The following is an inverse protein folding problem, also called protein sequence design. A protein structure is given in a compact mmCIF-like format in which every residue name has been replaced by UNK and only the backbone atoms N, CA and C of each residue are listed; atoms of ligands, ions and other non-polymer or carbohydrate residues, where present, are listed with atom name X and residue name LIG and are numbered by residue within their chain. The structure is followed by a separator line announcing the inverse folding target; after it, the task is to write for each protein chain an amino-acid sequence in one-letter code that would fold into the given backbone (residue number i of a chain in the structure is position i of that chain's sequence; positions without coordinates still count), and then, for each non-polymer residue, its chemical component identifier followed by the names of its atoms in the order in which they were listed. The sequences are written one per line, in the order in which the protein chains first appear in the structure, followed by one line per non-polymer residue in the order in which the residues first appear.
data_IF_765950826067
#
_entry.id   IF_765950826067
#
_cell.length_a   1.000
_cell.length_b   1.000
_cell.length_c   1.000
_cell.angle_alpha   90.00
_cell.angle_beta   90.00
_cell.angle_gamma   90.00
#
_symmetry.space_group_name_H-M   'P 1'
#
loop_
_entity.id
_entity.type
_entity.pdbx_description
1 polymer ?
#
# COMPACT_ATOMS: atom_id res chain seq x y z
N UNK A 1 -12.45 -4.63 -11.37
CA UNK A 1 -11.63 -5.45 -11.32
C UNK A 1 -11.73 -6.95 -10.55
N UNK A 2 -11.23 -7.84 -10.80
CA UNK A 2 -11.66 -9.25 -9.91
C UNK A 2 -11.10 -9.48 -8.78
N UNK A 3 -11.71 -9.81 -7.61
CA UNK A 3 -10.97 -10.16 -6.19
C UNK A 3 -9.34 -10.79 -6.31
N UNK A 4 -9.09 -11.66 -6.95
CA UNK A 4 -8.41 -12.51 -7.80
C UNK A 4 -7.19 -11.34 -7.94
N UNK A 5 -7.48 -10.86 -9.26
CA UNK A 5 -6.71 -10.12 -9.52
C UNK A 5 -6.08 -8.84 -8.61
N UNK A 6 -6.61 -8.58 -7.21
CA UNK A 6 -6.45 -7.57 -6.16
C UNK A 6 -5.00 -8.10 -5.54
N UNK A 7 -5.08 -9.42 -5.26
CA UNK A 7 -4.01 -10.29 -4.50
C UNK A 7 -2.86 -9.85 -4.81
N UNK A 8 -1.81 -9.57 -4.50
CA UNK A 8 -0.04 -9.48 -4.97
C UNK A 8 0.13 -10.37 -4.47
N UNK A 9 0.42 -10.76 -3.67
CA UNK A 9 1.32 -12.28 -2.73
C UNK A 9 0.56 -12.93 -1.93
N UNK A 10 0.43 -14.00 -1.55
CA UNK A 10 -0.09 -14.39 -0.45
C UNK A 10 0.56 -16.20 0.03
N UNK A 11 0.84 -16.46 1.13
CA UNK A 11 1.55 -17.40 1.58
C UNK A 11 0.93 -17.93 3.06
N UNK A 12 1.30 -18.66 3.89
CA UNK A 12 0.83 -19.56 4.55
C UNK A 12 0.67 -18.26 6.26
N UNK A 13 1.19 -17.57 5.98
CA UNK A 13 1.42 -16.06 7.17
C UNK A 13 0.77 -14.68 6.61
N UNK A 14 0.60 -14.77 5.71
CA UNK A 14 0.57 -13.27 4.84
C UNK A 14 -0.45 -13.40 3.65
N UNK A 15 -1.17 -11.99 4.02
CA UNK A 15 -1.91 -11.82 2.17
C UNK A 15 -1.70 -10.45 2.05
N UNK A 16 -0.96 -10.40 1.08
CA UNK A 16 -0.70 -8.95 0.32
C UNK A 16 -1.67 -8.47 -0.91
N UNK A 17 -2.96 -7.42 -0.69
CA UNK A 17 -3.46 -6.98 -1.56
C UNK A 17 -3.51 -5.31 -1.62
N UNK A 18 -4.16 -5.16 -2.98
CA UNK A 18 -4.31 -4.20 -3.60
C UNK A 18 -5.75 -3.65 -2.46
N UNK A 19 -5.40 -2.32 -2.07
CA UNK A 19 -6.46 -1.92 -1.07
C UNK A 19 -7.74 -1.39 -2.17
N UNK A 20 -9.18 -2.29 -1.38
CA UNK A 20 -10.37 -1.99 -2.25
C UNK A 20 -11.02 -1.17 -2.22
N UNK A 21 -11.11 -0.29 -1.29
CA UNK A 21 -11.88 1.01 -1.05
C UNK A 21 -11.43 1.71 -1.95
N UNK A 22 -9.65 2.19 -2.34
CA UNK A 22 -9.35 2.73 -3.01
C UNK A 22 -8.36 2.56 -4.08
N UNK A 23 -8.77 3.11 -5.44
CA UNK A 23 -7.97 2.21 -6.33
C UNK A 23 -6.53 3.17 -6.85
N UNK A 24 -6.20 3.70 -6.28
CA UNK A 24 -4.46 4.37 -6.04
C UNK A 24 -3.50 3.21 -6.81
N UNK A 25 -2.89 3.00 -7.37
CA UNK A 25 -1.82 1.98 -7.99
C UNK A 25 -1.22 1.84 -6.73
N UNK A 26 -0.79 0.66 -6.44
CA UNK A 26 0.19 0.09 -5.49
C UNK A 26 0.01 0.89 -3.86
N UNK A 27 -1.13 0.95 -3.70
CA UNK A 27 -1.90 1.17 -2.29
C UNK A 27 -2.24 -0.30 -1.59
N UNK A 28 -1.56 -0.94 -0.78
CA UNK A 28 -1.84 -2.02 -0.87
C UNK A 28 -1.65 -2.34 0.64
N UNK A 29 -2.74 -3.30 0.80
CA UNK A 29 -2.74 -3.95 2.54
C UNK A 29 -1.99 -5.25 2.66
N UNK A 30 -1.17 -4.86 3.44
CA UNK A 30 -0.78 -6.73 4.40
C UNK A 30 -1.65 -7.01 5.25
N UNK A 31 -2.36 -8.16 5.40
CA UNK A 31 -3.30 -8.72 6.07
C UNK A 31 -2.16 -10.15 6.61
N UNK A 32 -2.34 -10.03 8.06
CA UNK A 32 -2.14 -11.22 8.99
C UNK A 32 -3.42 -12.61 8.77
N UNK A 33 -2.79 -13.54 8.57
CA UNK A 33 -3.98 -14.66 8.63
C UNK A 33 -4.35 -15.07 9.84
N UNK A 34 -3.65 -15.12 10.98
CA UNK A 34 -4.02 -15.33 12.19
C UNK A 34 -4.34 -14.35 12.87
N UNK A 35 -5.14 -14.22 14.07
CA UNK A 35 -5.74 -12.81 14.74
C UNK A 35 -5.31 -12.14 15.60
N UNK A 36 -4.24 -11.99 15.23
CA UNK A 36 -3.24 -11.00 16.36
C UNK A 36 -3.87 -9.77 15.75
N UNK A 37 -4.35 -9.28 17.17
CA UNK A 37 -4.38 -7.61 17.17
C UNK A 37 -3.53 -6.48 17.38
N UNK A 38 -2.47 -7.19 17.73
CA UNK A 38 -1.09 -6.18 18.30
C UNK A 38 0.27 -7.10 17.71
N UNK A 39 1.52 -6.09 17.53
CA UNK A 39 2.97 -6.64 17.07
C UNK A 39 2.97 -7.31 18.38
N UNK A 40 2.93 -7.02 19.26
CA UNK A 40 3.57 -7.86 20.43
C UNK A 40 2.63 -9.30 20.80
N UNK A 41 1.85 -9.67 20.13
CA UNK A 41 1.39 -10.92 20.03
C UNK A 41 1.89 -12.15 18.79
N UNK A 42 2.93 -11.42 18.34
CA UNK A 42 3.94 -12.25 17.37
C UNK A 42 4.72 -12.75 17.42
N UNK A 43 4.86 -14.15 17.12
CA UNK A 43 6.15 -15.08 18.15
C UNK A 43 7.14 -14.73 17.28
N UNK A 44 8.50 -15.12 17.34
CA UNK A 44 9.49 -14.76 16.51
C UNK A 44 9.81 -14.84 14.85
N UNK A 45 9.36 -15.70 14.67
CA UNK A 45 8.46 -16.26 13.04
C UNK A 45 8.06 -15.54 12.57
N UNK A 46 7.07 -15.45 12.88
CA UNK A 46 5.72 -14.18 12.44
C UNK A 46 6.08 -12.78 12.32
N UNK A 47 7.21 -12.47 13.21
CA UNK A 47 8.04 -10.80 13.34
C UNK A 47 8.93 -10.79 12.32
N UNK A 48 9.78 -11.82 11.83
CA UNK A 48 11.08 -11.90 11.02
C UNK A 48 10.59 -11.99 9.97
N UNK A 49 9.35 -12.52 9.51
CA UNK A 49 8.53 -12.88 8.27
C UNK A 49 8.06 -11.50 8.09
N UNK A 50 7.15 -11.01 8.70
CA UNK A 50 6.70 -9.35 8.79
C UNK A 50 7.63 -8.72 8.21
N UNK A 51 8.74 -8.40 8.92
CA UNK A 51 9.83 -7.88 8.64
C UNK A 51 10.08 -7.94 7.54
N UNK A 52 10.20 -8.82 6.75
CA UNK A 52 10.91 -9.22 5.51
C UNK A 52 10.34 -8.64 4.39
N UNK A 53 8.61 -9.04 4.74
CA UNK A 53 7.45 -8.86 3.95
C UNK A 53 7.31 -7.37 3.43
N UNK A 54 7.36 -6.49 4.69
CA UNK A 54 7.35 -5.56 4.62
C UNK A 54 8.26 -4.57 3.75
N UNK A 55 9.32 -4.98 4.36
CA UNK A 55 10.76 -4.55 3.33
C UNK A 55 10.42 -4.93 1.72
N UNK A 56 10.29 -6.34 1.31
CA UNK A 56 9.96 -6.57 0.11
C UNK A 56 8.96 -5.84 -0.48
N UNK A 57 7.59 -5.76 -0.26
CA UNK A 57 6.54 -5.02 -0.65
C UNK A 57 6.78 -3.64 -0.60
N UNK A 58 7.99 -2.86 -0.22
CA UNK A 58 8.15 -1.43 -0.07
C UNK A 58 8.89 -1.43 -1.44
N UNK A 59 9.83 -2.13 -1.43
CA UNK A 59 11.03 -2.21 -2.32
C UNK A 59 9.95 -2.17 -3.87
N UNK A 60 8.93 -3.30 -4.20
CA UNK A 60 8.51 -3.63 -5.04
C UNK A 60 7.38 -2.64 -5.61
N UNK A 61 6.87 -1.91 -4.26
CA UNK A 61 6.00 -0.33 -4.59
C UNK A 61 7.24 0.60 -4.89
N UNK A 62 7.94 0.93 -4.60
CA UNK A 62 8.73 2.25 -4.96
C UNK A 62 9.23 1.84 -6.35
N UNK A 63 9.34 0.96 -6.87
CA UNK A 63 10.28 -0.08 -7.99
C UNK A 63 9.16 0.50 -9.42
N UNK A 64 7.61 -0.14 -9.04
CA UNK A 64 7.14 -0.50 -10.22
C UNK A 64 5.87 0.90 -9.98
N UNK A 65 5.55 1.32 -8.97
CA UNK A 65 5.15 2.95 -8.89
C UNK A 65 5.71 4.14 -9.01
N UNK A 66 6.74 4.38 -8.62
CA UNK A 66 8.14 5.57 -8.77
C UNK A 66 7.50 5.81 -7.55
N UNK A 67 7.36 5.24 -6.44
CA UNK A 67 7.06 6.39 -5.34
C UNK A 67 8.74 6.36 -4.29
N UNK A 68 8.69 7.93 -3.80
CA UNK A 68 9.44 8.16 -3.37
C UNK A 68 9.88 8.09 -1.95
N UNK A 69 8.34 7.47 -1.44
CA UNK A 69 8.42 7.06 -0.07
C UNK A 69 7.34 5.85 0.21
N UNK A 70 7.16 5.30 0.87
CA UNK A 70 6.16 4.15 1.29
C UNK A 70 5.81 4.50 2.71
N UNK A 71 5.28 5.01 2.85
CA UNK A 71 4.25 5.50 4.23
C UNK A 71 3.90 3.21 4.82
N UNK A 72 4.41 2.87 5.57
CA UNK A 72 3.95 2.00 6.60
C UNK A 72 2.54 2.36 7.84
N UNK A 73 1.48 2.34 7.63
CA UNK A 73 1.07 2.72 8.68
C UNK A 73 0.28 1.57 9.09
N UNK A 74 -0.06 1.42 10.90
CA UNK A 74 -1.34 0.34 11.53
C UNK A 74 -1.63 1.49 11.98
N UNK A 75 -2.67 1.64 12.08
CA UNK A 75 -4.29 2.17 13.30
C UNK A 75 -5.00 1.36 13.58
N UNK A 76 -5.48 0.52 12.69
CA UNK A 76 -6.48 -1.00 13.30
C UNK A 76 -7.77 -0.37 14.29
N UNK A 77 -8.23 0.64 13.87
CA UNK A 77 -9.21 1.43 14.80
C UNK A 77 -10.89 0.80 14.62
N UNK A 78 -10.77 0.59 13.35
CA UNK A 78 -12.32 -0.19 12.94
C UNK A 78 -12.16 -1.70 12.31
N UNK A 79 -10.85 -2.32 11.76
CA UNK A 79 -10.86 -3.67 11.99
C UNK A 79 -9.41 -3.80 13.01
N UNK A 80 -9.55 -4.19 13.77
CA UNK A 80 -9.14 -4.83 15.25
C UNK A 80 -8.20 -5.97 14.67
N UNK A 81 -7.80 -6.43 13.57
CA UNK A 81 -7.03 -7.78 13.57
C UNK A 81 -6.02 -7.15 12.87
N UNK A 82 -4.79 -7.07 13.72
CA UNK A 82 -3.40 -6.51 12.69
C UNK A 82 -3.24 -6.67 11.29
N UNK A 83 -3.37 -4.85 10.80
CA UNK A 83 -2.98 -5.22 9.20
C UNK A 83 -2.05 -3.65 9.21
N UNK A 84 -1.49 -3.85 7.42
CA UNK A 84 -0.91 -2.38 7.48
C UNK A 84 -0.73 -2.01 5.88
N UNK A 85 -1.00 -0.48 6.46
CA UNK A 85 -1.22 0.52 4.99
C UNK A 85 -0.19 0.54 4.37
N UNK A 86 0.57 0.02 3.32
CA UNK A 86 1.42 0.23 2.63
C UNK A 86 1.13 1.06 1.22
N UNK A 87 1.16 2.46 1.70
CA UNK A 87 0.82 3.76 0.71
C UNK A 87 1.68 4.44 -0.23
N UNK A 88 1.76 4.38 -1.21
CA UNK A 88 2.67 5.03 -2.21
C UNK A 88 2.33 6.53 -2.28
N UNK A 89 3.86 7.02 -1.55
CA UNK A 89 3.89 8.64 -2.17
C UNK A 89 5.17 9.20 -3.38
N UNK A 90 4.06 9.32 -4.38
CA UNK A 90 5.04 9.22 -5.84
C UNK A 90 4.89 10.97 -5.70
N UNK A 91 5.88 11.45 -6.83
CA UNK A 91 6.35 12.81 -7.41
C UNK A 91 4.79 13.39 -7.40
N UNK A 92 4.21 12.72 -8.73
CA UNK A 92 2.67 12.93 -8.77
C UNK A 92 1.71 13.07 -7.97
N UNK A 93 1.65 12.34 -6.96
CA UNK A 93 0.75 12.35 -6.00
C UNK A 93 0.96 13.70 -4.68
N UNK A 94 2.10 13.82 -4.49
CA UNK A 94 2.96 15.14 -3.92
C UNK A 94 2.23 16.88 -4.69
N UNK A 95 2.51 16.67 -5.96
CA UNK A 95 2.36 17.74 -6.53
C UNK A 95 0.81 17.73 -6.71
N UNK A 96 -0.24 16.99 -7.01
CA UNK A 96 -1.21 17.05 -7.08
C UNK A 96 -2.15 17.57 -5.93
N UNK A 97 -1.70 16.59 -5.07
CA UNK A 97 -2.23 17.35 -3.30
C UNK A 97 -1.77 18.46 -2.92
N UNK A 98 -0.59 19.56 -3.23
CA UNK A 98 -0.55 20.86 -3.50
C UNK A 98 -0.69 21.33 -3.90
N UNK A 99 -1.23 21.42 -5.15
CA UNK A 99 -2.24 22.29 -6.10
C UNK A 99 -3.04 22.06 -5.45
N UNK A 100 -4.01 21.26 -5.36
CA UNK A 100 -5.45 20.60 -4.40
C UNK A 100 -5.41 21.44 -3.38
N UNK A 101 -4.54 21.90 -2.54
CA UNK A 101 -4.69 21.93 -0.97
C UNK A 101 -3.97 23.57 -0.72
N UNK A 102 -3.27 24.24 -1.72
CA UNK A 102 -2.79 25.07 -2.05
C UNK A 102 -2.07 25.45 -1.08
N UNK A 103 -1.29 23.95 -0.11
CA UNK A 103 0.31 23.88 0.28
C UNK A 103 1.55 24.10 -0.35
N UNK A 104 2.27 24.53 -0.07
CA UNK A 104 4.04 23.93 -0.63
C UNK A 104 4.48 22.78 -0.52
N UNK A 105 4.53 22.62 -1.61
CA UNK A 105 5.79 21.24 -1.71
C UNK A 105 6.54 20.85 -1.01
N UNK A 106 7.13 22.14 -0.32
CA UNK A 106 8.30 21.61 0.85
C UNK A 106 8.42 21.32 2.12
N UNK A 107 6.98 21.50 2.29
CA UNK A 107 6.74 21.28 3.50
C UNK A 107 5.20 19.84 3.82
N UNK A 108 5.11 18.68 2.94
CA UNK A 108 4.81 18.08 3.10
C UNK A 108 4.24 17.14 4.11
N UNK A 109 3.18 16.93 4.87
CA UNK A 109 2.44 16.28 5.76
C UNK A 109 1.94 15.07 5.47
N UNK A 110 2.98 13.68 5.45
CA UNK A 110 2.21 12.72 4.96
C UNK A 110 0.83 12.38 5.67
N UNK A 111 0.58 12.59 6.91
CA UNK A 111 -0.62 12.30 7.49
C UNK A 111 -1.90 12.72 6.49
N UNK A 112 -1.81 13.88 6.34
CA UNK A 112 -2.38 15.26 5.21
C UNK A 112 -2.94 14.30 4.15
N UNK A 113 -1.77 13.85 3.69
CA UNK A 113 -1.45 13.77 2.35
C UNK A 113 -2.43 12.03 2.03
N UNK A 114 -1.86 11.31 3.10
CA UNK A 114 -3.14 10.05 3.17
C UNK A 114 -4.64 10.23 3.21
N UNK A 115 -4.42 11.08 4.06
CA UNK A 115 -6.02 11.29 4.59
C UNK A 115 -6.69 12.12 3.28
N UNK A 116 -6.34 13.36 2.72
CA UNK A 116 -6.93 13.79 1.54
C UNK A 116 -7.08 12.82 0.18
N UNK A 117 -5.85 11.88 0.17
CA UNK A 117 -5.98 10.97 -0.94
C UNK A 117 -7.05 9.95 -1.08
N UNK A 118 -7.31 8.94 0.68
CA UNK A 118 -8.13 8.26 0.45
C UNK A 118 -9.80 8.77 0.73
N UNK A 119 -9.84 9.86 0.55
CA UNK A 119 -10.91 10.93 0.63
C UNK A 119 -11.34 11.03 -0.76
N UNK A 120 -10.26 11.59 -1.63
CA UNK A 120 -10.52 12.12 -3.07
C UNK A 120 -10.46 11.20 -3.99
N UNK A 121 -10.17 9.78 -3.75
CA UNK A 121 -9.77 9.23 -4.37
C UNK A 121 -10.53 8.02 -4.28
N UNK A 122 -11.76 7.34 -4.51
CA UNK A 122 -12.55 6.08 -3.63
C UNK A 122 -12.94 5.69 -4.82
N UNK A 123 -13.23 3.96 -4.92
CA UNK A 123 -13.57 3.12 -5.56
C UNK A 123 -14.31 3.26 -6.87
N UNK A 124 -13.64 3.17 -8.29
CA UNK A 124 -13.88 3.89 -9.50
C UNK A 124 -13.70 5.14 -10.08
N UNK A 125 -13.14 5.92 -9.00
CA UNK A 125 -12.82 6.59 -9.59
C UNK A 125 -11.66 7.27 -10.84
N UNK A 126 -11.92 7.75 -11.55
CA UNK A 126 -11.19 7.76 -12.62
C UNK A 126 -9.65 9.04 -12.44
N UNK A 127 -8.71 8.43 -12.16
CA UNK A 127 -7.72 8.84 -11.71
C UNK A 127 -7.05 10.18 -13.03
N UNK A 128 -6.38 10.43 -12.80
CA UNK A 128 -5.12 11.45 -13.81
C UNK A 128 -4.07 10.60 -14.22
N UNK A 129 -4.28 11.26 -15.77
CA UNK A 129 -3.61 10.16 -16.71
C UNK A 129 -2.27 9.89 -16.69
N UNK A 130 -1.44 10.53 -15.66
CA UNK A 130 -0.33 10.43 -14.99
C UNK A 130 -0.04 9.27 -13.93
N UNK A 131 -0.92 8.49 -13.53
CA UNK A 131 -1.02 7.51 -12.83
C UNK A 131 -0.92 5.97 -13.21
N UNK A 132 0.04 5.58 -13.28
CA UNK A 132 -0.06 3.86 -13.72
C UNK A 132 -1.22 3.19 -13.70
N UNK A 133 -1.75 2.60 -14.45
CA UNK A 133 -2.85 1.80 -14.92
C UNK A 133 -2.83 0.56 -13.53
N UNK A 134 -3.97 0.77 -12.77
CA UNK A 134 -4.42 -0.06 -11.59
C UNK A 134 -3.61 -1.72 -12.05
N UNK A 135 -4.47 -1.97 -12.89
CA UNK A 135 -4.32 -3.76 -13.32
C UNK A 135 -3.07 -3.67 -13.60
N UNK A 136 -2.33 -2.86 -14.19
CA UNK A 136 -0.93 -3.22 -14.94
C UNK A 136 -0.10 -3.19 -13.54
N UNK A 137 0.13 -2.44 -12.50
CA UNK A 137 0.57 -2.17 -11.37
C UNK A 137 0.38 -3.28 -10.90
N UNK A 138 -0.72 -3.73 -10.86
CA UNK A 138 -1.07 -5.11 -9.67
C UNK A 138 -0.11 -6.19 -10.57
N UNK A 139 -0.16 -6.51 -11.96
CA UNK A 139 0.46 -7.63 -12.12
C UNK A 139 2.25 -7.33 -12.03
N UNK A 140 2.24 -6.42 -12.32
CA UNK A 140 3.84 -6.16 -12.02
C UNK A 140 4.46 -6.44 -10.69
N UNK A 141 3.69 -5.58 -10.01
CA UNK A 141 3.66 -5.78 -8.55
C UNK A 141 3.57 -6.85 -8.14
N UNK A 142 2.97 -8.19 -8.43
CA UNK A 142 3.08 -9.61 -8.55
C UNK A 142 4.36 -10.89 -8.89
N UNK A 143 4.36 -9.97 -9.89
CA UNK A 143 6.10 -10.45 -10.68
C UNK A 143 7.19 -9.80 -10.05
N UNK A 144 7.12 -8.77 -9.26
CA UNK A 144 7.89 -8.13 -8.36
C UNK A 144 8.04 -9.66 -6.94
N UNK A 145 7.33 -9.70 -6.48
CA UNK A 145 7.10 -10.26 -5.42
C UNK A 145 7.13 -11.44 -5.41
N UNK A 146 6.99 -12.28 -6.54
CA UNK A 146 7.28 -13.92 -7.18
C UNK A 146 8.88 -14.05 -7.28
N UNK A 147 9.70 -13.10 -7.78
CA UNK A 147 10.96 -12.98 -8.32
C UNK A 147 11.73 -12.98 -7.02
N UNK A 148 11.36 -12.31 -6.17
CA UNK A 148 12.23 -11.71 -4.94
C UNK A 148 11.74 -12.29 -3.27
N UNK A 149 10.87 -13.23 -3.51
CA UNK A 149 10.42 -13.65 -2.56
C UNK A 149 10.96 -15.28 -2.21
N UNK A 150 11.91 -15.78 -3.29
CA UNK A 150 12.81 -17.08 -3.06
C UNK A 150 13.92 -16.91 -2.28
#
# INVERSE_FOLDING_TARGET
MTQLQKIIFEDDLFLLEQADFCDLPGYLILKLKNEAHSMSELNLEESEKLGQILALATQAIERVVLAERVYCLSFCELERRLHFHLFPRTVALATLYSSGTHSNSDNLNGALLFEWTRTRFKQNDTLPAEFPRLHETCRQLKLYMQKNNN
#
